data_IF_137148520763
#
_entry.id   IF_137148520763
#
_cell.length_a   1.000
_cell.length_b   1.000
_cell.length_c   1.000
_cell.angle_alpha   90.00
_cell.angle_beta   90.00
_cell.angle_gamma   90.00
#
_symmetry.space_group_name_H-M   'P 1'
#
loop_
_entity.id
_entity.type
_entity.pdbx_description
1 polymer ?
#
# COMPACT_ATOMS: atom_id res chain seq x y z
N UNK A 1 8.62 6.21 -10.28
CA UNK A 1 7.19 5.48 -10.62
C UNK A 1 6.72 5.17 -9.45
N UNK A 2 5.62 6.43 -9.61
CA UNK A 2 4.86 6.72 -8.44
C UNK A 2 3.78 5.82 -8.06
N UNK A 3 3.68 5.17 -7.39
CA UNK A 3 2.72 4.08 -7.30
C UNK A 3 1.36 4.96 -6.06
N UNK A 4 0.01 4.88 -7.03
CA UNK A 4 -1.37 5.73 -6.19
C UNK A 4 -1.29 4.90 -4.90
N UNK A 5 -2.40 5.35 -4.04
CA UNK A 5 -3.00 4.51 -2.81
C UNK A 5 -4.08 3.07 -3.68
N UNK A 6 -4.73 3.67 -4.72
CA UNK A 6 -5.49 2.85 -5.31
C UNK A 6 -4.59 1.97 -5.87
N UNK A 7 -4.10 2.01 -6.77
CA UNK A 7 -2.60 0.56 -7.27
C UNK A 7 -2.50 -0.17 -6.06
N UNK A 8 -1.73 0.36 -5.02
CA UNK A 8 -1.69 -0.26 -3.92
C UNK A 8 -2.85 -0.98 -3.16
N UNK A 9 -4.17 -0.41 -2.94
CA UNK A 9 -5.00 -1.49 -2.60
C UNK A 9 -5.46 -2.50 -3.63
N UNK A 10 -5.08 -1.91 -5.09
CA UNK A 10 -5.58 -3.75 -5.77
C UNK A 10 -4.79 -4.54 -5.71
N UNK A 11 -3.04 -4.10 -5.10
CA UNK A 11 -2.30 -5.15 -5.66
C UNK A 11 -2.40 -6.26 -3.80
N UNK A 12 -2.52 -5.24 -2.97
CA UNK A 12 -3.42 -5.70 -1.53
C UNK A 12 -4.27 -7.03 -2.00
N UNK A 13 -5.29 -6.64 -2.57
CA UNK A 13 -6.71 -7.34 -2.66
C UNK A 13 -5.70 -8.72 -3.55
N UNK A 14 -5.43 -8.50 -4.67
CA UNK A 14 -5.29 -9.42 -6.08
C UNK A 14 -4.63 -10.36 -5.30
N UNK A 15 -3.09 -9.98 -4.06
CA UNK A 15 -2.31 -10.73 -3.41
C UNK A 15 -2.89 -11.20 -2.57
N UNK A 16 -3.89 -11.05 -2.00
CA UNK A 16 -4.44 -11.49 -0.35
C UNK A 16 -3.90 -11.06 0.86
N UNK A 17 -2.83 -9.87 1.00
CA UNK A 17 -2.31 -9.52 1.44
C UNK A 17 -2.76 -7.99 2.46
N UNK A 18 -2.49 -7.96 3.20
CA UNK A 18 -2.99 -6.97 4.29
C UNK A 18 -2.00 -5.70 4.37
N UNK A 19 -1.02 -5.81 4.17
CA UNK A 19 0.21 -5.22 4.37
C UNK A 19 1.07 -4.59 3.01
N UNK A 20 1.80 -3.54 2.67
CA UNK A 20 2.73 -4.03 2.03
C UNK A 20 4.35 -2.58 2.42
N UNK A 21 5.31 -3.22 2.26
CA UNK A 21 6.48 -2.48 2.58
C UNK A 21 6.74 -1.57 1.49
N UNK A 22 7.19 -0.29 1.50
CA UNK A 22 7.49 0.73 1.09
C UNK A 22 8.64 0.81 1.60
N UNK A 23 9.56 1.02 -0.23
CA UNK A 23 11.33 1.39 -0.63
C UNK A 23 11.27 2.36 -1.58
N UNK A 24 12.65 2.99 -1.24
CA UNK A 24 12.65 3.86 -2.25
C UNK A 24 14.09 3.26 -2.55
N UNK A 25 13.79 3.09 -3.85
CA UNK A 25 14.99 2.26 -4.40
C UNK A 25 15.66 0.74 -3.46
N UNK A 26 16.81 1.35 -2.61
CA UNK A 26 16.97 -0.38 -2.15
C UNK A 26 16.89 0.12 0.18
N UNK A 27 16.19 1.36 -0.08
CA UNK A 27 16.06 1.92 1.14
C UNK A 27 14.96 1.76 1.80
N UNK A 28 14.65 0.80 2.87
CA UNK A 28 13.19 0.92 3.86
C UNK A 28 12.59 2.24 4.01
N UNK A 29 11.41 2.38 4.03
CA UNK A 29 10.95 3.58 3.92
C UNK A 29 9.66 3.97 4.96
N UNK A 30 9.07 2.71 5.01
CA UNK A 30 7.64 2.46 5.84
C UNK A 30 7.16 1.21 5.50
N UNK A 31 6.35 0.41 6.20
CA UNK A 31 5.11 -0.01 5.95
C UNK A 31 3.34 0.88 5.57
N UNK A 32 2.67 -0.03 4.70
CA UNK A 32 1.60 0.74 4.95
C UNK A 32 0.34 -0.33 5.05
N UNK A 33 -0.55 -0.07 5.92
CA UNK A 33 -1.46 -0.91 6.74
C UNK A 33 -2.84 -0.93 5.32
N UNK A 34 -3.35 -1.80 4.85
CA UNK A 34 -4.71 -1.66 4.06
C UNK A 34 -5.68 -1.68 4.98
N UNK A 35 -6.14 -1.77 6.50
CA UNK A 35 -7.22 -0.88 7.27
C UNK A 35 -6.62 0.90 7.68
N UNK A 36 -5.00 1.05 7.27
CA UNK A 36 -4.87 2.43 7.35
C UNK A 36 -5.48 3.35 5.87
N UNK A 37 -5.87 2.40 5.52
CA UNK A 37 -5.88 2.86 3.64
C UNK A 37 -7.32 3.29 3.56
N UNK A 38 -8.35 2.20 4.10
CA UNK A 38 -9.34 1.72 4.38
C UNK A 38 -10.20 3.30 5.24
N UNK A 39 -9.69 3.11 6.67
CA UNK A 39 -10.39 3.59 7.39
C UNK A 39 -9.86 5.82 7.16
N UNK A 40 -8.75 6.03 6.06
CA UNK A 40 -8.60 7.59 5.72
C UNK A 40 -9.66 7.65 4.44
N UNK A 41 -10.68 6.78 4.08
CA UNK A 41 -11.67 7.63 3.01
C UNK A 41 -11.35 7.47 1.66
N UNK A 42 -10.34 6.49 1.29
CA UNK A 42 -10.41 6.50 -0.02
C UNK A 42 -11.25 5.33 -0.76
N UNK A 43 -12.49 5.91 -1.07
CA UNK A 43 -14.05 5.18 -1.63
C UNK A 43 -14.30 5.78 -2.69
#
# INVERSE_FOLDING_TARGET
NDTLVYDALQLMEASNISQLIVMDSSKYVGIVHLHDILKEGVV
#
